data_IF_969342425462
#
_entry.id   IF_969342425462
#
_cell.length_a   1.000
_cell.length_b   1.000
_cell.length_c   1.000
_cell.angle_alpha   90.00
_cell.angle_beta   90.00
_cell.angle_gamma   90.00
#
_symmetry.space_group_name_H-M   'P 1'
#
loop_
_entity.id
_entity.type
_entity.pdbx_description
1 polymer ?
#
# COMPACT_ATOMS: atom_id res chain seq x y z
N UNK A 1 -13.39 -8.49 9.42
CA UNK A 1 -12.75 -6.72 9.17
C UNK A 1 -11.50 -6.93 8.05
N UNK A 2 -12.23 -5.92 7.18
CA UNK A 2 -10.78 -5.53 5.75
C UNK A 2 -10.41 -4.18 6.21
N UNK A 3 -9.19 -4.07 6.64
CA UNK A 3 -8.39 -2.56 6.99
C UNK A 3 -8.04 -2.24 5.82
N UNK A 4 -7.68 -0.76 5.85
CA UNK A 4 -7.10 -0.38 4.48
C UNK A 4 -5.39 -0.47 4.84
N UNK A 5 -4.90 -0.81 3.89
CA UNK A 5 -3.65 -0.86 3.34
C UNK A 5 -2.68 0.57 3.17
N UNK A 6 -1.66 0.85 4.20
CA UNK A 6 -1.12 2.22 3.49
C UNK A 6 0.35 1.91 3.47
N UNK A 7 0.77 1.89 2.74
CA UNK A 7 2.63 1.86 2.03
C UNK A 7 3.41 2.74 2.67
N UNK A 8 4.03 2.27 3.68
CA UNK A 8 5.54 3.45 4.28
C UNK A 8 6.23 2.92 4.10
N UNK A 9 7.13 3.55 4.50
CA UNK A 9 8.47 3.76 3.84
C UNK A 9 9.28 3.99 2.92
N UNK A 10 8.49 4.78 1.70
CA UNK A 10 8.49 5.36 0.69
C UNK A 10 8.16 6.27 0.60
N UNK A 11 8.14 7.41 -0.58
CA UNK A 11 7.48 8.47 -0.88
C UNK A 11 8.18 9.52 -0.79
N UNK A 12 9.17 9.44 0.31
CA UNK A 12 10.24 10.82 0.47
C UNK A 12 11.61 10.96 0.21
N UNK A 13 12.44 9.63 0.46
CA UNK A 13 13.64 9.32 0.32
C UNK A 13 13.71 8.13 -1.12
N UNK A 14 14.77 8.63 -2.06
CA UNK A 14 15.33 7.85 -2.90
C UNK A 14 16.31 6.70 -1.93
N UNK A 15 16.40 5.97 -1.27
CA UNK A 15 17.32 5.06 -0.67
C UNK A 15 17.53 3.44 -1.01
N UNK A 16 17.20 3.44 -2.64
CA UNK A 16 16.87 1.82 -2.85
C UNK A 16 17.59 2.19 -4.53
N UNK A 17 18.11 0.93 -5.22
CA UNK A 17 18.48 0.80 -6.61
C UNK A 17 17.46 1.04 -7.54
N UNK A 18 16.24 0.19 -7.34
CA UNK A 18 14.99 0.49 -8.01
C UNK A 18 14.66 1.89 -8.57
N UNK A 19 13.68 2.16 -9.17
CA UNK A 19 13.26 3.35 -9.37
C UNK A 19 12.34 3.88 -8.45
N UNK A 20 12.68 5.11 -7.92
CA UNK A 20 11.81 6.05 -6.74
C UNK A 20 9.99 5.35 -6.90
N UNK A 21 9.14 5.93 -7.90
CA UNK A 21 7.55 5.32 -8.23
C UNK A 21 7.77 4.02 -7.69
N UNK A 22 8.49 3.07 -8.36
CA UNK A 22 8.73 1.89 -8.19
C UNK A 22 7.78 1.08 -7.49
N UNK A 23 7.84 1.04 -6.02
CA UNK A 23 7.65 0.65 -5.08
C UNK A 23 5.64 1.11 -5.12
N UNK A 24 5.43 2.31 -5.03
CA UNK A 24 3.89 2.87 -5.31
C UNK A 24 3.23 2.05 -6.65
N UNK A 25 4.62 1.95 -7.09
CA UNK A 25 3.44 1.10 -8.67
C UNK A 25 3.24 -0.33 -8.50
N UNK A 26 4.26 -0.80 -7.65
CA UNK A 26 3.63 -2.41 -7.60
C UNK A 26 2.45 -2.79 -6.65
N UNK A 27 2.85 -1.57 -5.56
CA UNK A 27 2.06 -2.45 -4.35
C UNK A 27 0.51 -1.70 -4.94
N UNK A 28 0.10 -0.76 -5.63
CA UNK A 28 -1.37 -0.76 -6.36
C UNK A 28 -1.87 -1.63 -7.05
N UNK A 29 -0.99 -2.46 -8.02
CA UNK A 29 -0.93 -3.30 -9.15
C UNK A 29 -1.51 -4.73 -8.21
N UNK A 30 -0.67 -4.88 -6.98
CA UNK A 30 -0.81 -6.22 -6.35
C UNK A 30 -2.13 -6.03 -5.32
N UNK A 31 -2.72 -4.82 -4.57
CA UNK A 31 -3.43 -4.50 -4.15
C UNK A 31 -4.63 -4.70 -5.17
N UNK A 32 -4.83 -3.93 -5.81
CA UNK A 32 -5.72 -4.52 -7.20
C UNK A 32 -5.93 -5.85 -7.78
N UNK A 33 -5.16 -6.64 -7.54
CA UNK A 33 -4.89 -8.01 -8.07
C UNK A 33 -6.03 -8.76 -6.74
N UNK A 34 -5.37 -8.32 -5.49
CA UNK A 34 -6.84 -9.21 -4.24
C UNK A 34 -7.83 -8.20 -4.16
N UNK A 35 -8.39 -7.45 -4.72
CA UNK A 35 -9.65 -6.34 -4.00
C UNK A 35 -8.87 -5.71 -2.86
N UNK A 36 -7.76 -5.31 -2.04
CA UNK A 36 -7.77 -4.95 -1.14
C UNK A 36 -7.48 -2.83 -1.35
N UNK A 37 -8.35 -2.42 -0.36
CA UNK A 37 -8.21 -1.11 -0.21
C UNK A 37 -6.93 -0.65 0.20
N UNK A 38 -6.51 0.66 -0.68
CA UNK A 38 -4.97 1.40 -0.59
C UNK A 38 -5.45 2.99 0.00
N UNK A 39 -5.03 3.50 0.75
CA UNK A 39 -5.02 4.74 1.21
C UNK A 39 -3.30 4.90 0.27
N UNK A 40 -3.21 6.00 -0.20
CA UNK A 40 -2.05 6.84 -0.30
C UNK A 40 -2.07 8.31 -0.39
N UNK A 41 -1.78 8.72 0.70
CA UNK A 41 -1.89 10.29 0.99
C UNK A 41 -0.35 10.63 0.06
N UNK A 42 -0.55 12.15 0.24
CA UNK A 42 0.98 12.67 0.15
C UNK A 42 1.18 13.13 1.05
N UNK A 43 2.34 12.97 1.38
CA UNK A 43 2.77 13.15 2.63
C UNK A 43 2.81 14.39 3.42
N UNK A 44 2.45 14.43 4.81
CA UNK A 44 1.83 15.43 5.56
C UNK A 44 -0.24 15.57 5.25
N UNK A 45 -0.54 14.13 4.11
CA UNK A 45 -1.84 14.65 4.49
C UNK A 45 -3.04 14.17 5.41
N UNK A 46 -3.91 14.42 6.07
CA UNK A 46 -4.54 13.92 7.06
C UNK A 46 -5.77 13.03 6.13
N UNK A 47 -6.14 12.42 6.99
CA UNK A 47 -7.30 11.49 6.68
C UNK A 47 -7.48 10.26 7.48
N UNK A 48 -8.92 9.96 7.53
CA UNK A 48 -9.71 8.98 8.39
C UNK A 48 -9.73 7.47 7.60
N UNK A 49 -9.50 6.61 8.24
CA UNK A 49 -9.33 5.02 7.55
C UNK A 49 -10.98 4.25 6.99
N UNK A 50 -11.93 4.93 7.89
CA UNK A 50 -13.42 4.95 7.24
C UNK A 50 -13.80 5.98 6.97
N UNK A 51 -13.02 7.02 6.37
CA UNK A 51 -13.83 7.91 5.24
C UNK A 51 -13.10 7.80 4.27
N UNK A 52 -13.11 8.98 3.03
CA UNK A 52 -12.87 8.84 1.72
C UNK A 52 -11.17 8.71 1.95
N UNK A 53 -10.79 7.55 1.19
CA UNK A 53 -9.26 6.99 0.96
C UNK A 53 -8.51 8.31 -0.07
N UNK A 54 -7.38 8.38 0.06
CA UNK A 54 -6.73 8.98 -1.02
C UNK A 54 -6.08 8.28 -1.52
N UNK A 55 -6.55 7.68 -2.88
CA UNK A 55 -5.96 6.78 -3.64
C UNK A 55 -5.19 7.25 -4.50
N UNK A 56 -5.25 8.03 -5.16
CA UNK A 56 -5.09 9.00 -6.00
C UNK A 56 -3.31 8.66 -6.60
N UNK A 57 -2.88 7.85 -7.22
CA UNK A 57 -0.90 7.98 -7.34
C UNK A 57 -0.12 9.04 -7.32
N UNK A 58 -0.24 10.17 -6.54
CA UNK A 58 0.27 11.00 -6.77
C UNK A 58 1.82 11.62 -7.16
N UNK A 59 2.61 10.32 -6.86
CA UNK A 59 3.78 9.99 -7.13
C UNK A 59 4.13 10.54 -8.70
N UNK A 60 2.82 10.00 -9.69
CA UNK A 60 3.00 10.05 -11.24
C UNK A 60 3.36 11.47 -11.49
N UNK A 61 2.74 12.43 -10.83
CA UNK A 61 3.15 13.72 -11.38
C UNK A 61 4.64 14.50 -11.09
N UNK A 62 5.21 13.56 -9.84
CA UNK A 62 6.63 14.64 -9.92
C UNK A 62 7.27 13.31 -10.22
N UNK A 63 7.37 11.87 -10.90
CA UNK A 63 8.02 10.98 -11.17
C UNK A 63 8.74 11.03 -12.97
N UNK A 64 9.40 10.37 -13.45
CA UNK A 64 9.55 10.14 -14.58
C UNK A 64 8.42 8.85 -14.69
N UNK A 65 7.97 8.49 -15.98
CA UNK A 65 7.13 7.59 -16.77
C UNK A 65 7.84 5.93 -16.34
N UNK A 66 6.97 5.24 -15.93
CA UNK A 66 7.79 3.71 -16.02
C UNK A 66 6.86 2.89 -17.03
N UNK A 67 7.15 2.20 -17.89
CA UNK A 67 6.84 1.40 -18.63
C UNK A 67 7.37 0.05 -18.53
N UNK A 68 6.88 -0.59 -17.31
CA UNK A 68 6.87 -2.11 -16.78
C UNK A 68 5.98 -3.24 -16.54
N UNK A 69 5.71 -4.09 -16.88
CA UNK A 69 4.59 -4.50 -16.21
C UNK A 69 5.19 -5.28 -14.59
N UNK A 70 4.19 -5.01 -13.54
CA UNK A 70 4.83 -5.91 -12.30
C UNK A 70 4.12 -6.88 -12.18
N UNK A 71 4.49 -7.92 -11.52
CA UNK A 71 4.63 -9.05 -11.74
C UNK A 71 3.44 -9.17 -10.17
N UNK A 72 2.74 -10.01 -10.50
CA UNK A 72 1.22 -9.90 -8.84
C UNK A 72 1.70 -11.22 -8.55
N UNK A 73 1.14 -12.05 -7.73
CA UNK A 73 1.24 -13.14 -7.10
C UNK A 73 -0.16 -13.73 -7.14
N UNK A 74 0.04 -15.20 -7.94
CA UNK A 74 -1.67 -15.85 -7.75
C UNK A 74 -2.55 -16.07 -6.49
N UNK A 75 -3.16 -15.23 -6.04
CA UNK A 75 -3.83 -15.29 -4.60
C UNK A 75 -4.45 -17.41 -4.08
N UNK A 76 -3.91 -17.29 -3.82
CA UNK A 76 -3.86 -18.91 -2.72
C UNK A 76 -4.65 -17.98 -1.37
N UNK A 77 -6.16 -18.66 -1.66
CA UNK A 77 -7.46 -18.24 -0.38
C UNK A 77 -6.99 -18.50 0.86
N UNK A 78 -5.72 -18.91 1.23
CA UNK A 78 -5.27 -18.98 2.89
C UNK A 78 -5.06 -17.67 3.73
N UNK A 79 -5.35 -16.87 3.78
CA UNK A 79 -5.14 -15.87 5.13
C UNK A 79 -5.69 -16.48 6.11
N UNK A 80 -5.02 -17.54 6.75
CA UNK A 80 -5.11 -18.27 8.31
C UNK A 80 -5.47 -16.76 9.26
N UNK A 81 -6.88 -16.97 9.60
CA UNK A 81 -7.13 -16.05 10.68
C UNK A 81 -6.65 -16.64 12.17
N UNK A 82 -5.46 -16.66 12.57
CA UNK A 82 -5.26 -16.87 14.24
C UNK A 82 -5.95 -15.87 14.53
N UNK A 83 -7.04 -16.60 15.44
CA UNK A 83 -7.69 -15.77 16.64
C UNK A 83 -7.01 -15.44 17.90
N UNK A 84 -5.77 -15.96 17.90
CA UNK A 84 -5.04 -15.71 19.44
C UNK A 84 -4.31 -14.57 19.60
N UNK A 85 -4.91 -13.38 18.90
CA UNK A 85 -4.19 -12.04 18.75
C UNK A 85 -4.86 -11.45 20.41
N UNK A 86 -4.70 -11.72 21.13
CA UNK A 86 -4.76 -11.30 22.67
C UNK A 86 -3.51 -10.60 23.08
N UNK A 87 -3.58 -9.26 22.54
CA UNK A 87 -2.57 -8.20 22.84
C UNK A 87 -3.40 -7.10 23.56
N UNK A 88 -3.27 -7.90 25.36
CA UNK A 88 -3.46 -6.88 26.26
C UNK A 88 -2.40 -7.26 27.59
N UNK A 89 -1.80 -6.55 27.55
CA UNK A 89 -0.73 -6.46 28.64
C UNK A 89 -1.72 -5.76 30.23
N UNK A 90 -2.21 -6.89 30.63
CA UNK A 90 -3.03 -5.99 31.82
C UNK A 90 -1.47 -5.79 32.99
N UNK A 91 -1.56 -4.49 33.36
CA UNK A 91 -0.88 -4.00 34.30
C UNK A 91 -0.75 -3.58 35.77
#
# INVERSE_FOLDING_TARGET
>A
PHGVLLPIHWGTFNLSVHSWAEPGEWMLAAAGAVGQEVAVPVPGQPFEPAGDLPARPWWRDVSLPLDREWPVPEITSEASRDDDLDLVGEA
#
